data_IF_787927699333
#
_entry.id   IF_787927699333
#
_cell.length_a   1.000
_cell.length_b   1.000
_cell.length_c   1.000
_cell.angle_alpha   90.00
_cell.angle_beta   90.00
_cell.angle_gamma   90.00
#
_symmetry.space_group_name_H-M   'P 1'
#
loop_
_entity.id
_entity.type
_entity.pdbx_description
1 polymer ?
#
# COMPACT_ATOMS: atom_id res chain seq x y z
N UNK A 1 18.38 14.41 -2.46
CA UNK A 1 16.88 13.10 -2.56
C UNK A 1 16.70 13.54 -4.47
N UNK A 2 16.69 12.26 -5.11
CA UNK A 2 16.31 12.22 -6.28
C UNK A 2 15.33 11.46 -6.11
N UNK A 3 14.17 11.79 -6.13
CA UNK A 3 12.78 11.15 -6.16
C UNK A 3 12.54 10.75 -7.63
N UNK A 4 11.94 9.60 -7.31
CA UNK A 4 11.37 9.20 -9.16
C UNK A 4 10.31 10.07 -9.38
N UNK A 5 10.37 10.66 -10.40
CA UNK A 5 9.34 11.82 -11.25
C UNK A 5 7.69 11.48 -11.39
N UNK A 6 7.91 10.25 -11.93
CA UNK A 6 6.33 9.60 -12.24
C UNK A 6 5.78 8.68 -10.97
N UNK A 7 4.64 9.06 -11.50
CA UNK A 7 3.93 8.17 -10.21
C UNK A 7 3.94 7.01 -10.58
N UNK A 8 4.10 6.55 -11.65
CA UNK A 8 3.98 5.01 -11.72
C UNK A 8 5.49 4.15 -11.07
N UNK A 9 6.12 4.98 -11.32
CA UNK A 9 7.62 4.72 -10.90
C UNK A 9 7.83 4.63 -9.22
N UNK A 10 6.94 5.88 -8.83
CA UNK A 10 6.94 5.71 -7.17
C UNK A 10 6.01 4.42 -6.96
N UNK A 11 4.69 4.21 -7.56
CA UNK A 11 3.88 3.56 -6.83
C UNK A 11 4.97 1.51 -6.95
N UNK A 12 5.95 1.71 -8.45
CA UNK A 12 6.46 0.28 -8.54
C UNK A 12 7.21 0.29 -7.13
N UNK A 13 8.21 0.52 -6.66
CA UNK A 13 9.16 1.24 -5.99
C UNK A 13 8.45 0.98 -3.77
N UNK A 14 7.27 1.36 -3.65
CA UNK A 14 6.46 1.23 -2.44
C UNK A 14 6.08 0.09 -2.80
N UNK A 15 5.15 -0.43 -3.63
CA UNK A 15 4.49 -1.63 -3.24
C UNK A 15 5.42 -2.53 -3.48
N UNK A 16 6.50 -2.39 -4.12
CA UNK A 16 7.96 -3.50 -4.03
C UNK A 16 8.27 -3.80 -2.17
N UNK A 17 8.21 -2.39 -1.70
CA UNK A 17 9.04 -2.40 -0.59
C UNK A 17 7.96 -2.92 0.48
N UNK A 18 6.73 -2.74 0.19
CA UNK A 18 5.46 -3.27 1.10
C UNK A 18 5.63 -5.23 0.52
N UNK A 19 6.42 -5.71 0.24
CA UNK A 19 6.05 -6.80 -0.01
C UNK A 19 6.55 -7.40 0.91
N UNK A 20 8.06 -6.94 1.03
CA UNK A 20 9.11 -7.54 1.57
C UNK A 20 8.63 -7.75 3.43
N UNK A 21 7.37 -6.82 3.98
CA UNK A 21 7.21 -6.71 5.47
C UNK A 21 6.64 -8.34 5.86
N UNK A 22 7.16 -9.86 6.22
CA UNK A 22 7.26 -10.93 6.19
C UNK A 22 5.89 -11.89 6.97
N UNK A 23 4.98 -11.16 7.13
CA UNK A 23 3.54 -11.73 7.89
C UNK A 23 2.88 -13.03 6.88
N UNK A 24 3.55 -13.91 6.04
CA UNK A 24 3.00 -15.04 5.81
C UNK A 24 2.64 -15.34 4.05
N UNK A 25 2.90 -16.28 3.84
CA UNK A 25 2.70 -17.15 2.50
C UNK A 25 2.38 -16.04 0.94
N UNK A 26 2.95 -15.37 0.27
CA UNK A 26 3.03 -14.66 -0.13
C UNK A 26 2.62 -14.96 -1.99
N UNK A 27 1.66 -16.03 -2.13
CA UNK A 27 1.93 -17.03 -2.92
C UNK A 27 0.34 -16.88 -4.10
N UNK A 28 -0.79 -16.51 -3.00
CA UNK A 28 -2.35 -16.43 -3.87
C UNK A 28 -1.94 -14.94 -4.35
N UNK A 29 -2.05 -15.65 -6.15
CA UNK A 29 -2.86 -14.26 -6.78
C UNK A 29 -4.17 -14.25 -6.66
N UNK A 30 -4.78 -13.24 -6.77
CA UNK A 30 -6.32 -13.22 -6.43
C UNK A 30 -6.81 -13.98 -8.09
N UNK A 31 -7.92 -14.88 -7.98
CA UNK A 31 -8.21 -15.63 -9.18
C UNK A 31 -8.90 -14.96 -10.45
N UNK A 32 -8.52 -13.36 -10.69
CA UNK A 32 -9.09 -13.28 -11.76
C UNK A 32 -7.77 -12.33 -11.99
N UNK A 33 -6.72 -12.38 -11.42
CA UNK A 33 -5.06 -12.13 -12.14
C UNK A 33 -4.10 -13.07 -12.17
N UNK A 34 -4.93 -14.73 -12.01
CA UNK A 34 -3.95 -15.58 -12.10
C UNK A 34 -3.66 -16.17 -13.36
N UNK A 35 -4.22 -15.30 -14.49
CA UNK A 35 -4.12 -15.57 -15.82
C UNK A 35 -2.96 -14.50 -16.46
N UNK A 36 -2.68 -13.69 -16.13
CA UNK A 36 -2.05 -12.58 -16.12
C UNK A 36 -0.69 -12.76 -16.17
N UNK A 37 0.14 -12.37 -17.29
CA UNK A 37 1.84 -12.28 -17.42
C UNK A 37 2.57 -11.59 -16.43
N UNK A 38 3.80 -11.88 -16.78
CA UNK A 38 4.45 -11.22 -15.92
C UNK A 38 5.57 -9.65 -15.96
N UNK A 39 4.65 -9.31 -17.38
CA UNK A 39 4.89 -7.77 -18.29
C UNK A 39 4.28 -6.89 -18.46
N UNK A 40 3.56 -6.15 -17.44
CA UNK A 40 2.67 -5.22 -17.22
C UNK A 40 3.31 -4.21 -16.16
N UNK A 41 2.80 -2.74 -16.21
CA UNK A 41 3.13 -1.57 -15.56
C UNK A 41 2.56 -1.69 -13.90
N UNK A 42 1.14 -2.66 -14.20
CA UNK A 42 0.23 -2.86 -12.86
C UNK A 42 0.48 -4.24 -12.31
N UNK A 43 1.34 -4.91 -13.07
CA UNK A 43 1.14 -6.25 -12.82
C UNK A 43 2.19 -6.74 -11.55
N UNK A 44 1.59 -7.73 -10.29
CA UNK A 44 0.79 -7.60 -9.52
C UNK A 44 1.40 -7.58 -8.18
N UNK A 45 1.01 -6.07 -7.95
CA UNK A 45 1.31 -5.18 -6.80
C UNK A 45 0.56 -5.88 -5.23
N UNK A 46 1.16 -6.36 -4.69
CA UNK A 46 1.37 -6.83 -2.79
C UNK A 46 -0.06 -7.02 -2.78
N UNK A 47 -1.33 -7.83 -3.50
CA UNK A 47 -2.65 -8.22 -2.98
C UNK A 47 -2.78 -9.63 -1.96
N UNK A 48 -3.22 -9.04 -0.96
CA UNK A 48 -3.35 -9.99 0.29
C UNK A 48 -4.53 -10.82 0.22
N UNK A 49 -4.90 -12.28 -0.10
CA UNK A 49 -6.31 -12.69 0.28
C UNK A 49 -5.92 -12.94 1.73
N UNK A 50 -6.66 -12.54 2.46
CA UNK A 50 -6.99 -12.47 4.00
C UNK A 50 -8.52 -13.43 4.03
N UNK A 51 -8.12 -14.39 4.70
CA UNK A 51 -9.39 -15.63 5.19
C UNK A 51 -10.41 -14.72 6.13
N UNK A 52 -11.57 -14.60 5.94
CA UNK A 52 -12.42 -14.22 6.95
C UNK A 52 -13.36 -15.28 7.84
N UNK A 53 -12.77 -14.66 8.79
CA UNK A 53 -13.33 -15.69 10.18
C UNK A 53 -12.92 -16.77 9.67
N UNK A 54 -13.99 -17.87 10.21
CA UNK A 54 -14.03 -19.50 10.14
C UNK A 54 -14.21 -19.82 8.90
N UNK A 55 -15.10 -19.40 8.27
CA UNK A 55 -15.65 -19.44 6.80
C UNK A 55 -14.58 -19.87 5.83
N UNK A 56 -13.86 -20.76 4.65
CA UNK A 56 -13.54 -20.46 3.83
C UNK A 56 -13.74 -19.36 2.36
N UNK A 57 -14.69 -18.20 3.09
CA UNK A 57 -14.37 -17.17 2.11
C UNK A 57 -13.08 -16.46 2.26
N UNK A 58 -12.40 -15.79 0.84
CA UNK A 58 -11.43 -14.61 1.43
C UNK A 58 -11.50 -13.67 0.95
N UNK A 59 -10.97 -12.56 0.86
CA UNK A 59 -10.62 -11.15 0.65
C UNK A 59 -9.64 -10.91 0.20
N UNK A 60 -9.48 -9.75 -0.77
CA UNK A 60 -8.29 -9.03 -1.50
C UNK A 60 -7.88 -7.94 -0.58
N UNK A 61 -6.45 -7.94 -0.45
CA UNK A 61 -6.75 -6.53 0.27
C UNK A 61 -5.29 -6.08 -0.71
N UNK A 62 -5.33 -4.77 -0.94
CA UNK A 62 -4.40 -4.17 -1.50
C UNK A 62 -3.02 -3.32 -0.34
N UNK A 63 -2.10 -4.15 -0.57
CA UNK A 63 -0.98 -3.58 0.75
C UNK A 63 0.01 -2.73 -0.46
N UNK A 64 0.04 -1.18 0.48
CA UNK A 64 0.84 -0.45 -0.09
C UNK A 64 1.35 0.61 1.03
N UNK A 65 2.59 0.76 0.74
CA UNK A 65 3.21 2.22 1.79
C UNK A 65 3.27 3.23 1.42
N UNK A 66 2.56 4.18 1.84
CA UNK A 66 2.57 5.71 2.05
C UNK A 66 3.69 6.46 1.47
N UNK A 67 4.61 5.90 2.65
CA UNK A 67 6.08 6.74 2.15
C UNK A 67 6.97 5.56 2.54
N UNK A 68 8.25 5.48 2.01
CA UNK A 68 9.30 4.52 3.07
C UNK A 68 10.36 5.49 3.10
N UNK A 69 10.09 7.04 3.67
CA UNK A 69 10.88 7.79 4.25
C UNK A 69 10.92 7.44 5.98
N UNK A 70 11.66 7.55 6.87
CA UNK A 70 11.47 7.77 8.07
C UNK A 70 12.64 8.13 8.43
N UNK A 71 12.17 9.41 9.61
CA UNK A 71 13.06 9.66 10.94
C UNK A 71 13.61 8.56 11.70
N UNK A 72 13.17 7.45 12.25
CA UNK A 72 13.97 6.37 12.99
C UNK A 72 14.76 5.43 12.15
N UNK A 73 15.47 5.12 13.07
CA UNK A 73 16.56 4.19 12.85
C UNK A 73 16.28 2.49 13.53
N UNK A 74 15.59 2.04 13.36
CA UNK A 74 15.10 0.73 13.90
C UNK A 74 15.73 -0.43 13.07
N UNK A 75 16.62 -1.30 14.50
CA UNK A 75 18.12 -1.84 13.25
C UNK A 75 17.02 -2.75 13.16
N UNK A 76 15.99 -2.77 12.76
CA UNK A 76 15.00 -4.42 12.68
C UNK A 76 14.25 -3.71 11.27
N UNK A 77 14.45 -2.35 10.92
CA UNK A 77 13.25 -1.96 9.64
C UNK A 77 14.28 -1.76 8.47
N UNK A 78 13.88 -2.42 7.67
CA UNK A 78 14.43 -1.75 6.51
C UNK A 78 14.47 -0.74 5.66
N UNK A 79 13.32 0.06 5.82
CA UNK A 79 13.04 1.48 5.86
C UNK A 79 13.99 2.50 6.76
N UNK A 80 14.88 2.06 7.64
CA UNK A 80 15.28 2.88 8.97
C UNK A 80 15.79 4.28 7.81
N UNK A 81 16.36 4.96 8.68
CA UNK A 81 16.69 6.45 8.31
C UNK A 81 18.45 6.29 7.19
N UNK A 82 19.22 5.51 8.15
CA UNK A 82 20.46 5.32 7.81
C UNK A 82 20.86 4.32 6.56
N UNK A 83 19.45 3.69 6.03
CA UNK A 83 19.77 3.11 4.73
C UNK A 83 19.78 3.88 3.86
N UNK A 84 20.32 3.46 2.48
CA UNK A 84 20.88 4.27 1.46
C UNK A 84 20.27 3.40 0.91
N UNK A 85 18.76 4.38 0.13
CA UNK A 85 17.68 3.49 -1.09
C UNK A 85 16.99 4.65 -1.65
N UNK A 86 16.32 4.54 -2.88
CA UNK A 86 15.93 6.05 -2.98
C UNK A 86 14.43 5.74 -2.49
N UNK A 87 14.40 7.34 -1.91
CA UNK A 87 12.61 7.51 -0.61
C UNK A 87 11.77 8.43 -1.59
N UNK A 88 10.51 7.83 -1.80
CA UNK A 88 9.58 8.62 -2.16
C UNK A 88 8.03 8.32 -1.21
N UNK A 89 7.20 9.12 -1.44
CA UNK A 89 5.77 9.11 -1.02
C UNK A 89 4.92 9.42 -1.98
N UNK A 90 3.47 8.79 -1.66
CA UNK A 90 2.40 8.82 -2.56
C UNK A 90 1.44 10.16 -1.35
N UNK A 91 0.52 10.96 -2.40
CA UNK A 91 0.13 11.84 -1.40
C UNK A 91 -1.03 11.86 -1.20
N UNK A 92 -2.34 11.53 -0.36
CA UNK A 92 -3.31 10.68 0.33
C UNK A 92 -4.30 10.74 -0.72
N UNK A 93 -4.55 11.98 -2.00
CA UNK A 93 -5.54 11.91 -2.99
C UNK A 93 -4.64 10.51 -4.10
N UNK A 94 -3.09 10.54 -4.18
CA UNK A 94 -2.98 9.72 -5.26
C UNK A 94 -2.73 8.22 -5.03
N UNK A 95 -3.10 8.14 -3.62
CA UNK A 95 -2.97 6.75 -2.71
C UNK A 95 -4.56 6.41 -2.73
N UNK A 96 -5.45 7.31 -2.98
CA UNK A 96 -6.99 6.82 -2.89
C UNK A 96 -7.33 6.94 -4.58
N UNK A 97 -6.95 7.57 -5.66
CA UNK A 97 -7.11 7.34 -6.88
C UNK A 97 -6.24 5.92 -7.12
N UNK A 98 -5.07 5.57 -6.72
CA UNK A 98 -4.38 4.15 -6.78
C UNK A 98 -5.51 3.14 -6.26
N UNK A 99 -6.10 3.02 -5.18
CA UNK A 99 -6.43 2.20 -4.68
C UNK A 99 -8.33 2.21 -5.39
N UNK A 100 -9.08 2.94 -5.40
CA UNK A 100 -10.18 3.13 -6.04
C UNK A 100 -9.92 2.41 -7.76
N UNK A 101 -9.20 2.96 -8.31
CA UNK A 101 -9.13 2.22 -9.83
C UNK A 101 -9.03 1.01 -9.35
N UNK A 102 -8.01 -0.27 -8.65
CA UNK A 102 -7.68 -1.02 -8.47
C UNK A 102 -9.29 -1.91 -7.66
N UNK A 103 -9.95 -1.08 -6.74
CA UNK A 103 -11.24 -1.84 -6.65
C UNK A 103 -12.40 -1.60 -6.98
N UNK A 104 -12.37 -0.89 -8.28
CA UNK A 104 -13.53 -0.83 -9.23
C UNK A 104 -13.27 -1.97 -10.41
N UNK A 105 -12.09 -2.18 -10.50
CA UNK A 105 -11.57 -3.68 -11.40
C UNK A 105 -11.73 -4.90 -10.35
N UNK A 106 -12.22 -4.48 -9.29
CA UNK A 106 -12.60 -6.19 -8.68
C UNK A 106 -11.14 -6.97 -8.11
N UNK A 107 -10.11 -5.78 -8.23
CA UNK A 107 -8.56 -6.78 -8.02
C UNK A 107 -8.50 -6.52 -6.37
N UNK A 108 -8.98 -5.92 -5.75
CA UNK A 108 -8.99 -5.97 -4.25
C UNK A 108 -10.32 -5.35 -3.31
N UNK A 109 -10.91 -5.91 -2.44
CA UNK A 109 -11.80 -5.37 -1.57
C UNK A 109 -11.85 -4.56 -0.26
N UNK A 110 -10.64 -4.60 0.04
CA UNK A 110 -9.98 -3.61 0.92
C UNK A 110 -8.69 -3.15 0.80
N UNK A 111 -7.99 -2.32 1.40
CA UNK A 111 -7.25 -1.40 1.73
C UNK A 111 -6.00 -1.59 2.97
N UNK A 112 -4.93 -2.27 2.58
CA UNK A 112 -3.93 -1.95 3.99
C UNK A 112 -2.75 -0.68 3.55
N UNK A 113 -2.91 0.19 4.84
CA UNK A 113 -1.62 1.42 4.40
C UNK A 113 -0.51 1.00 5.31
N UNK A 114 0.51 1.36 5.19
CA UNK A 114 1.54 1.41 5.99
C UNK A 114 2.36 2.74 5.95
N UNK A 115 3.23 3.21 6.73
CA UNK A 115 4.00 4.46 6.04
C UNK A 115 5.12 4.53 7.30
N UNK A 116 6.60 4.80 6.55
CA UNK A 116 7.47 5.61 7.41
C UNK A 116 7.20 7.14 8.15
N UNK A 117 7.80 7.42 8.91
CA UNK A 117 7.83 8.54 9.52
C UNK A 117 8.42 9.73 9.12
N UNK A 118 8.72 10.64 7.62
CA UNK A 118 9.34 11.83 7.58
C UNK A 118 9.04 12.71 8.18
N UNK A 119 10.13 13.66 9.43
CA UNK A 119 9.49 14.19 10.08
C UNK A 119 9.01 13.86 11.61
N UNK A 120 8.00 14.48 11.46
CA UNK A 120 6.55 14.40 12.96
C UNK A 120 5.18 13.20 12.74
N UNK A 121 5.54 12.76 13.10
CA UNK A 121 4.35 12.23 13.14
C UNK A 121 3.26 12.15 13.52
N UNK A 122 2.80 13.50 13.93
CA UNK A 122 1.44 14.07 13.78
C UNK A 122 0.92 14.79 11.84
N UNK A 123 2.15 14.88 11.37
CA UNK A 123 1.50 14.99 9.84
C UNK A 123 1.21 14.08 9.32
N UNK A 124 2.11 12.72 9.50
CA UNK A 124 1.45 11.72 9.38
C UNK A 124 0.34 10.41 8.91
N UNK A 125 -0.06 10.78 10.71
CA UNK A 125 -1.35 11.26 11.13
C UNK A 125 -2.23 11.74 10.47
N UNK A 126 -1.94 13.31 10.11
CA UNK A 126 -3.11 14.03 9.30
C UNK A 126 -3.24 13.85 7.66
N UNK A 127 -2.00 13.30 7.58
CA UNK A 127 -2.34 12.05 6.03
C UNK A 127 -3.06 11.20 6.07
N UNK A 128 -2.90 10.36 6.49
CA UNK A 128 -3.80 9.14 6.94
C UNK A 128 -4.98 9.24 7.04
N UNK A 129 -5.70 10.55 7.94
CA UNK A 129 -6.95 10.82 7.64
C UNK A 129 -6.95 11.60 7.10
N UNK A 130 -6.49 12.28 6.33
CA UNK A 130 -7.35 12.63 5.03
C UNK A 130 -7.35 11.50 4.23
N UNK A 131 -6.58 10.57 3.87
CA UNK A 131 -6.95 9.31 3.20
C UNK A 131 -8.32 8.59 3.50
N UNK A 132 -8.41 8.71 4.82
CA UNK A 132 -10.01 8.03 5.59
C UNK A 132 -10.82 8.67 5.42
N UNK A 133 -10.80 10.06 5.62
CA UNK A 133 -12.02 11.28 4.90
C UNK A 133 -12.32 10.74 2.86
N UNK A 134 -11.40 10.78 2.56
CA UNK A 134 -11.41 10.86 0.79
C UNK A 134 -12.40 9.73 0.75
N UNK A 135 -11.75 8.48 1.50
CA UNK A 135 -12.39 7.32 1.28
C UNK A 135 -14.08 6.91 1.28
N UNK A 136 -13.97 7.91 2.91
CA UNK A 136 -15.48 7.82 3.56
C UNK A 136 -16.36 8.14 3.23
N UNK A 137 -16.11 9.53 3.19
CA UNK A 137 -17.11 10.93 3.23
C UNK A 137 -16.95 11.28 1.54
N UNK A 138 -15.83 11.70 0.87
CA UNK A 138 -15.89 11.70 -0.35
C UNK A 138 -16.33 10.91 -1.52
N UNK A 139 -16.18 9.75 -1.54
CA UNK A 139 -15.80 7.84 -2.44
C UNK A 139 -16.75 7.05 -1.37
N UNK A 140 -17.42 7.34 -0.33
CA UNK A 140 -18.29 6.25 0.29
C UNK A 140 -17.57 4.91 0.26
N UNK A 141 -16.51 4.77 0.39
CA UNK A 141 -16.28 3.48 0.59
C UNK A 141 -16.56 2.87 1.71
N UNK A 142 -17.27 1.38 1.82
CA UNK A 142 -17.72 1.31 2.93
C UNK A 142 -16.54 -0.02 3.08
N UNK A 143 -15.88 -0.83 2.34
CA UNK A 143 -14.99 -2.17 2.64
C UNK A 143 -13.86 -1.53 4.17
N UNK A 144 -13.62 -2.42 4.38
CA UNK A 144 -12.37 -2.85 5.20
C UNK A 144 -10.96 -1.85 5.40
N UNK A 145 -10.77 -0.95 5.60
CA UNK A 145 -9.49 -0.16 5.66
C UNK A 145 -8.37 -0.59 6.93
N UNK A 146 -7.34 -0.81 6.88
CA UNK A 146 -6.06 -0.58 7.68
C UNK A 146 -5.21 0.47 7.35
N UNK A 147 -4.68 0.82 8.69
CA UNK A 147 -3.57 2.34 8.62
C UNK A 147 -2.75 1.87 9.92
N UNK A 148 -1.56 2.18 9.51
CA UNK A 148 -0.30 1.66 10.63
C UNK A 148 0.72 2.98 9.89
N UNK A 149 1.41 3.23 11.07
CA UNK A 149 2.40 4.24 10.97
C UNK A 149 3.31 3.66 12.03
#
# INVERSE_FOLDING_TARGET
MRAPTDLDTRLKLLIALAADDHDGRAERRPPRLRHIGEGGALQPFNFREVRLGTSNAYTSLLRVLMTNACSFNCHYCPMRRDREMPRTLLKPGELVRVFLAAHRRGWCQGLFITTGIPGRPAHVMDDLIQVLELLRFKHGFRGYVHVKA
#
